data_IF_464021084635
#
_entry.id   IF_464021084635
#
_cell.length_a   1.000
_cell.length_b   1.000
_cell.length_c   1.000
_cell.angle_alpha   90.00
_cell.angle_beta   90.00
_cell.angle_gamma   90.00
#
_symmetry.space_group_name_H-M   'P 1'
#
loop_
_entity.id
_entity.type
_entity.pdbx_description
1 polymer ?
#
# COMPACT_ATOMS: atom_id res chain seq x y z
N UNK A 1 11.73 -23.51 15.90
CA UNK A 1 10.81 -22.76 14.60
C UNK A 1 10.13 -22.24 15.73
N UNK A 2 9.04 -22.36 16.68
CA UNK A 2 8.09 -21.48 16.95
C UNK A 2 8.74 -20.72 18.01
N UNK A 3 9.81 -20.85 18.79
CA UNK A 3 10.94 -20.13 19.69
C UNK A 3 11.13 -18.74 18.42
N UNK A 4 11.47 -18.62 17.51
CA UNK A 4 12.20 -18.12 16.44
C UNK A 4 10.76 -16.80 16.32
N UNK A 5 9.91 -18.02 16.04
CA UNK A 5 8.02 -16.81 15.46
C UNK A 5 7.79 -16.14 16.83
N UNK A 6 8.08 -16.52 17.60
CA UNK A 6 7.50 -16.25 18.86
C UNK A 6 8.40 -14.69 19.30
N UNK A 7 9.74 -14.65 19.05
CA UNK A 7 10.83 -13.87 18.96
C UNK A 7 10.60 -12.49 17.90
N UNK A 8 10.48 -13.12 16.76
CA UNK A 8 9.54 -12.38 15.77
C UNK A 8 8.59 -11.41 15.83
N UNK A 9 7.56 -11.84 16.79
CA UNK A 9 6.53 -11.25 16.88
C UNK A 9 6.46 -10.72 18.08
N UNK A 10 7.48 -10.56 19.35
CA UNK A 10 7.58 -9.55 20.60
C UNK A 10 8.52 -8.53 19.47
N UNK A 11 9.46 -8.85 18.25
CA UNK A 11 10.66 -8.09 18.45
C UNK A 11 9.42 -6.97 17.73
N UNK A 12 8.37 -7.24 16.75
CA UNK A 12 7.00 -6.84 15.95
C UNK A 12 6.14 -5.84 16.90
N UNK A 13 5.84 -5.95 17.56
CA UNK A 13 4.77 -5.80 18.92
C UNK A 13 5.74 -4.35 19.81
N UNK A 14 7.02 -4.78 19.96
CA UNK A 14 7.99 -3.64 20.05
C UNK A 14 8.52 -2.53 19.18
N UNK A 15 7.81 -2.52 17.70
CA UNK A 15 8.44 -1.86 17.00
C UNK A 15 9.82 -2.22 16.58
N UNK A 16 9.93 -3.02 16.67
CA UNK A 16 11.60 -3.96 16.32
C UNK A 16 11.41 -4.50 14.78
N UNK A 17 11.11 -3.73 13.76
CA UNK A 17 11.05 -4.02 12.68
C UNK A 17 12.07 -4.97 12.27
N UNK A 18 13.65 -4.11 12.48
CA UNK A 18 14.74 -4.71 11.73
C UNK A 18 14.84 -5.93 12.40
N UNK A 19 15.18 -6.19 13.64
CA UNK A 19 14.99 -7.58 14.44
C UNK A 19 13.74 -8.88 14.12
N UNK A 20 12.79 -8.50 13.94
CA UNK A 20 11.42 -8.93 13.29
C UNK A 20 12.03 -9.88 11.54
N UNK A 21 12.49 -8.67 11.01
CA UNK A 21 12.82 -9.10 10.03
C UNK A 21 13.82 -9.92 9.53
N UNK A 22 14.69 -9.58 10.32
CA UNK A 22 16.03 -10.93 10.63
C UNK A 22 15.61 -12.27 10.60
N UNK A 23 14.27 -12.09 11.74
CA UNK A 23 14.16 -13.46 12.41
C UNK A 23 13.40 -14.25 11.74
N UNK A 24 12.42 -13.46 10.32
CA UNK A 24 11.52 -14.12 9.64
C UNK A 24 12.87 -14.79 8.47
N UNK A 25 13.67 -14.13 8.12
CA UNK A 25 14.26 -14.06 7.03
C UNK A 25 15.70 -15.42 7.66
N UNK A 26 15.75 -15.46 8.42
CA UNK A 26 16.20 -17.08 9.15
C UNK A 26 15.20 -17.90 9.79
N UNK A 27 14.48 -17.91 9.79
CA UNK A 27 13.10 -18.77 9.55
C UNK A 27 13.27 -19.60 8.04
N UNK A 28 12.97 -18.57 7.54
CA UNK A 28 13.11 -18.85 5.53
C UNK A 28 13.85 -19.82 5.32
N UNK A 29 15.39 -18.92 5.98
CA UNK A 29 16.79 -19.72 5.72
C UNK A 29 16.62 -21.28 5.88
N UNK A 30 16.27 -21.63 7.20
CA UNK A 30 16.42 -22.90 8.48
C UNK A 30 15.15 -23.49 7.70
N UNK A 31 14.24 -22.95 7.23
CA UNK A 31 12.73 -23.88 7.36
C UNK A 31 12.00 -23.31 5.79
N UNK A 32 12.79 -24.02 4.79
CA UNK A 32 12.15 -23.15 3.03
C UNK A 32 10.92 -23.41 2.95
N UNK A 33 10.56 -24.65 3.39
CA UNK A 33 9.16 -24.69 3.18
C UNK A 33 7.89 -23.90 4.36
N UNK A 34 8.68 -23.04 5.10
CA UNK A 34 7.72 -21.91 5.84
C UNK A 34 6.96 -20.44 5.27
N UNK A 35 6.26 -21.11 4.42
CA UNK A 35 5.65 -19.79 3.25
C UNK A 35 5.08 -18.66 4.53
N UNK A 36 4.69 -18.78 5.39
CA UNK A 36 4.20 -17.54 6.18
C UNK A 36 5.46 -16.52 7.12
N UNK A 37 6.59 -17.14 7.11
CA UNK A 37 7.62 -16.99 7.40
C UNK A 37 8.44 -15.58 6.44
N UNK A 38 8.67 -16.48 4.69
CA UNK A 38 8.88 -15.70 4.08
C UNK A 38 7.53 -14.50 3.91
N UNK A 39 6.31 -14.71 3.72
CA UNK A 39 5.37 -13.84 3.70
C UNK A 39 5.41 -12.62 4.35
N UNK A 40 5.52 -12.89 5.99
CA UNK A 40 5.69 -11.96 7.16
C UNK A 40 7.01 -11.25 6.96
N UNK A 41 7.71 -11.80 6.51
CA UNK A 41 9.32 -11.11 6.17
C UNK A 41 9.29 -10.12 5.54
N UNK A 42 8.28 -10.57 3.84
CA UNK A 42 8.47 -9.47 2.92
C UNK A 42 7.59 -8.70 3.35
N UNK A 43 6.51 -8.42 4.26
CA UNK A 43 5.64 -7.09 4.43
C UNK A 43 6.46 -6.59 5.34
N UNK A 44 7.18 -6.67 6.07
CA UNK A 44 8.53 -6.24 6.72
C UNK A 44 9.36 -5.69 6.06
N UNK A 45 9.85 -6.09 4.90
CA UNK A 45 11.17 -5.34 3.92
C UNK A 45 9.83 -4.52 2.78
N UNK A 46 8.35 -4.62 2.57
CA UNK A 46 7.98 -3.81 1.97
C UNK A 46 7.65 -2.49 2.70
N UNK A 47 7.04 -2.85 3.98
CA UNK A 47 6.78 -1.61 5.18
C UNK A 47 7.85 -1.02 5.43
N UNK A 48 9.45 -1.23 5.20
CA UNK A 48 10.98 -0.47 5.43
C UNK A 48 11.09 -0.03 3.77
N UNK A 49 10.48 -0.44 3.15
CA UNK A 49 10.86 0.44 1.77
C UNK A 49 12.08 -0.65 1.02
N UNK A 50 12.33 -1.85 1.48
CA UNK A 50 13.84 -2.87 1.18
C UNK A 50 13.02 -3.66 0.05
N UNK A 51 13.14 -3.03 -0.98
CA UNK A 51 12.76 -4.44 -2.39
C UNK A 51 13.53 -4.99 -2.68
N UNK A 52 14.69 -5.14 -2.25
CA UNK A 52 15.85 -6.19 -2.43
C UNK A 52 15.62 -7.37 -1.37
N UNK A 53 15.50 -7.05 0.12
CA UNK A 53 14.79 -7.79 0.71
C UNK A 53 13.63 -7.92 0.59
N UNK A 54 12.44 -7.82 -0.20
CA UNK A 54 11.32 -8.52 -0.82
C UNK A 54 11.62 -9.61 -1.81
N UNK A 55 12.54 -9.17 -2.35
CA UNK A 55 13.13 -10.19 -3.94
C UNK A 55 13.78 -11.12 -2.87
N UNK A 56 14.67 -11.02 -2.24
CA UNK A 56 15.98 -11.87 -1.57
C UNK A 56 15.09 -13.29 -1.49
N UNK A 57 14.21 -12.66 0.03
CA UNK A 57 13.11 -13.81 0.87
C UNK A 57 12.22 -14.47 -0.17
N UNK A 58 11.52 -14.27 -0.44
CA UNK A 58 10.70 -14.78 -1.96
C UNK A 58 11.73 -15.41 -3.00
N UNK A 59 13.42 -15.51 -3.40
CA UNK A 59 13.66 -16.38 -3.95
C UNK A 59 14.47 -17.28 -3.26
N UNK A 60 14.53 -17.21 -1.67
CA UNK A 60 15.26 -17.82 -1.10
C UNK A 60 13.99 -19.56 -1.23
N UNK A 61 12.88 -19.25 -1.20
CA UNK A 61 11.74 -20.34 -0.69
C UNK A 61 11.65 -20.32 -1.92
N UNK A 62 11.48 -20.56 -2.96
CA UNK A 62 10.71 -20.48 -4.42
C UNK A 62 11.09 -22.18 -4.92
N UNK A 63 12.46 -22.48 -4.72
CA UNK A 63 12.89 -23.68 -4.89
C UNK A 63 11.97 -25.02 -3.94
N UNK A 64 11.91 -24.72 -3.11
CA UNK A 64 10.63 -25.31 -2.28
C UNK A 64 9.45 -25.54 -2.27
N UNK A 65 9.06 -24.45 -3.06
CA UNK A 65 7.61 -24.20 -3.33
C UNK A 65 7.45 -23.50 -4.63
N UNK A 66 8.15 -24.66 -5.58
CA UNK A 66 7.66 -24.51 -7.24
C UNK A 66 6.25 -24.56 -7.33
N UNK A 67 5.76 -25.68 -6.95
CA UNK A 67 4.27 -26.20 -7.44
C UNK A 67 3.26 -25.35 -6.60
N UNK A 68 3.79 -24.46 -5.85
CA UNK A 68 2.31 -23.67 -4.77
C UNK A 68 2.49 -22.02 -5.71
N UNK A 69 1.40 -21.62 -6.33
CA UNK A 69 1.05 -20.49 -7.04
C UNK A 69 1.48 -19.37 -6.10
N UNK A 70 1.16 -19.27 -4.68
CA UNK A 70 0.99 -18.15 -4.04
C UNK A 70 2.72 -17.54 -3.60
N UNK A 71 3.53 -18.82 -3.92
CA UNK A 71 4.86 -18.45 -3.70
C UNK A 71 5.44 -17.68 -4.84
N UNK A 72 4.98 -18.28 -6.11
CA UNK A 72 5.20 -17.57 -7.44
C UNK A 72 5.04 -15.98 -7.94
N UNK A 73 3.31 -16.07 -6.66
CA UNK A 73 2.92 -14.58 -6.63
C UNK A 73 4.05 -13.68 -5.93
N UNK A 74 4.33 -14.10 -4.44
CA UNK A 74 5.76 -13.71 -3.48
C UNK A 74 6.92 -13.24 -4.65
N UNK A 75 7.07 -13.52 -5.23
CA UNK A 75 7.91 -13.70 -6.39
C UNK A 75 8.27 -12.47 -6.95
N UNK A 76 7.03 -12.55 -7.47
CA UNK A 76 6.61 -11.69 -9.03
C UNK A 76 6.82 -9.87 -8.19
N UNK A 77 6.05 -10.28 -6.75
CA UNK A 77 5.77 -9.02 -6.39
C UNK A 77 7.36 -8.43 -5.88
N UNK A 78 8.16 -9.11 -5.73
CA UNK A 78 9.48 -8.83 -4.92
C UNK A 78 10.17 -8.47 -5.99
N UNK A 79 10.15 -8.92 -7.27
CA UNK A 79 10.81 -8.83 -8.59
C UNK A 79 10.79 -7.59 -9.19
N UNK A 80 9.22 -7.52 -9.72
CA UNK A 80 8.47 -6.14 -9.46
C UNK A 80 9.27 -4.64 -9.25
N UNK A 81 9.40 -5.10 -7.43
CA UNK A 81 9.37 -3.86 -6.47
C UNK A 81 10.62 -3.55 -6.95
N UNK A 82 11.70 -4.37 -7.54
CA UNK A 82 12.81 -4.35 -7.77
C UNK A 82 13.14 -3.72 -9.31
N UNK A 83 12.24 -3.22 -10.09
CA UNK A 83 11.92 -3.14 -11.81
C UNK A 83 12.32 -4.28 -12.28
N UNK A 84 12.68 -5.71 -12.37
CA UNK A 84 13.03 -6.89 -12.86
C UNK A 84 11.28 -7.16 -13.70
N UNK A 85 11.12 -6.21 -14.31
CA UNK A 85 9.71 -6.45 -15.25
C UNK A 85 9.58 -7.46 -16.18
N UNK A 86 10.34 -8.01 -16.64
CA UNK A 86 9.90 -9.29 -17.40
C UNK A 86 10.31 -10.75 -16.40
N UNK A 87 11.16 -10.97 -15.55
CA UNK A 87 11.14 -11.62 -14.84
C UNK A 87 9.53 -12.03 -13.77
N UNK A 88 9.48 -10.68 -13.29
CA UNK A 88 7.97 -10.08 -12.37
C UNK A 88 6.88 -10.45 -13.43
N UNK A 89 6.96 -10.78 -14.84
CA UNK A 89 5.52 -10.77 -15.36
C UNK A 89 5.40 -12.36 -15.73
N UNK A 90 6.82 -12.79 -16.15
CA UNK A 90 6.65 -14.41 -15.94
C UNK A 90 6.31 -15.11 -14.99
N UNK A 91 6.97 -14.66 -13.39
CA UNK A 91 5.84 -15.17 -12.69
C UNK A 91 4.79 -15.02 -11.73
N UNK A 92 4.25 -13.78 -12.08
CA UNK A 92 3.34 -13.63 -12.00
C UNK A 92 1.77 -14.40 -12.87
N UNK A 93 2.27 -14.34 -14.32
CA UNK A 93 1.24 -15.03 -15.07
C UNK A 93 1.69 -17.10 -14.67
N UNK A 94 2.80 -17.70 -14.67
CA UNK A 94 2.90 -18.61 -13.98
C UNK A 94 2.26 -18.80 -12.62
N UNK A 95 2.09 -18.14 -11.96
CA UNK A 95 1.16 -18.32 -10.44
C UNK A 95 -0.18 -18.37 -11.12
N UNK A 96 -0.29 -17.48 -11.52
CA UNK A 96 -1.81 -17.20 -12.27
C UNK A 96 -2.57 -18.38 -13.19
N UNK A 97 -1.54 -19.36 -13.96
CA UNK A 97 -1.93 -20.60 -14.39
C UNK A 97 -1.56 -21.41 -13.86
N UNK A 98 -1.23 -21.56 -12.48
CA UNK A 98 -1.21 -22.11 -11.18
C UNK A 98 -2.56 -22.59 -10.47
N UNK A 99 -3.20 -20.73 -10.24
CA UNK A 99 -4.68 -21.34 -9.59
C UNK A 99 -5.38 -20.02 -10.08
N UNK A 100 -6.37 -20.19 -10.51
CA UNK A 100 -7.10 -19.33 -10.57
C UNK A 100 -7.38 -18.02 -9.74
N UNK A 101 -7.08 -18.49 -8.39
CA UNK A 101 -7.43 -17.62 -7.41
C UNK A 101 -5.91 -17.12 -6.73
N UNK A 102 -5.36 -16.48 -7.54
CA UNK A 102 -4.27 -15.91 -7.19
C UNK A 102 -3.91 -14.55 -7.44
N UNK A 103 -4.82 -13.61 -6.28
CA UNK A 103 -4.68 -12.14 -6.29
C UNK A 103 -3.59 -11.57 -6.34
N UNK A 104 -2.69 -11.73 -5.59
CA UNK A 104 -1.47 -11.09 -5.72
C UNK A 104 -0.57 -11.68 -6.95
N UNK A 105 -0.87 -12.73 -7.61
CA UNK A 105 0.14 -12.86 -8.69
C UNK A 105 -1.06 -11.56 -9.87
N UNK A 106 -2.07 -11.79 -9.54
CA UNK A 106 -2.78 -10.66 -11.09
C UNK A 106 -2.21 -9.25 -10.32
N UNK A 107 -2.07 -9.24 -9.37
CA UNK A 107 -1.88 -7.87 -8.76
C UNK A 107 -0.10 -7.21 -9.30
N UNK A 108 0.72 -8.08 -8.92
CA UNK A 108 2.09 -7.91 -9.28
C UNK A 108 2.34 -7.40 -11.03
N UNK A 109 1.31 -8.39 -11.75
CA UNK A 109 1.51 -7.90 -13.32
C UNK A 109 1.10 -6.56 -13.93
N UNK A 110 0.12 -6.45 -12.94
CA UNK A 110 -0.67 -5.15 -13.33
C UNK A 110 0.11 -4.14 -12.79
N UNK A 111 1.46 -4.15 -11.63
CA UNK A 111 2.05 -3.25 -11.93
C UNK A 111 2.95 -3.28 -12.68
N UNK A 112 3.63 -4.58 -13.55
CA UNK A 112 4.59 -4.34 -14.78
C UNK A 112 3.49 -3.52 -16.21
N UNK A 113 2.35 -4.06 -16.00
CA UNK A 113 1.50 -3.01 -17.07
C UNK A 113 1.68 -1.75 -16.79
N UNK A 114 1.44 -1.42 -15.84
CA UNK A 114 1.15 0.14 -15.51
C UNK A 114 2.54 0.76 -15.52
N UNK A 115 3.54 0.25 -14.98
CA UNK A 115 4.98 0.70 -15.34
C UNK A 115 5.58 0.62 -16.64
N UNK A 116 5.27 -0.16 -17.56
CA UNK A 116 5.63 0.11 -19.27
C UNK A 116 4.39 0.95 -19.55
N UNK A 117 3.33 1.85 -19.06
CA UNK A 117 2.76 2.40 -19.54
C UNK A 117 1.47 1.39 -20.67
N UNK A 118 1.58 0.12 -20.53
CA UNK A 118 0.63 -0.54 -21.21
C UNK A 118 -0.91 -0.98 -20.90
N UNK A 119 -1.60 0.23 -20.61
CA UNK A 119 -2.78 0.65 -19.94
C UNK A 119 -3.87 -0.56 -20.59
N UNK A 120 -4.07 -0.67 -21.76
CA UNK A 120 -5.08 -1.55 -22.04
C UNK A 120 -4.93 -2.80 -22.07
N UNK A 121 -3.34 -3.83 -22.22
CA UNK A 121 -2.81 -5.00 -21.51
C UNK A 121 -3.46 -4.63 -20.36
N UNK A 122 -2.97 -3.94 -19.27
CA UNK A 122 -3.62 -3.79 -17.84
C UNK A 122 -4.84 -3.93 -17.58
N UNK A 123 -5.86 -3.50 -17.93
CA UNK A 123 -7.17 -3.10 -18.24
C UNK A 123 -7.45 -5.00 -18.68
N UNK A 124 -7.19 -5.33 -19.52
CA UNK A 124 -7.89 -6.75 -19.84
C UNK A 124 -7.10 -7.71 -19.13
N UNK A 125 -5.86 -7.95 -18.70
CA UNK A 125 -5.32 -8.71 -17.71
C UNK A 125 -6.50 -8.62 -16.62
N UNK A 126 -6.59 -7.56 -15.63
CA UNK A 126 -7.08 -7.14 -14.35
C UNK A 126 -8.67 -7.51 -14.76
N UNK A 127 -9.51 -6.61 -15.78
CA UNK A 127 -10.92 -7.31 -16.00
C UNK A 127 -10.87 -8.87 -15.93
N UNK A 128 -10.18 -9.91 -16.98
CA UNK A 128 -10.42 -11.15 -16.75
C UNK A 128 -10.27 -12.10 -15.70
N UNK A 129 -9.24 -11.53 -14.67
CA UNK A 129 -9.76 -12.30 -13.20
C UNK A 129 -9.93 -11.52 -12.23
N UNK A 130 -10.94 -10.25 -12.63
CA UNK A 130 -11.91 -9.84 -11.39
C UNK A 130 -12.68 -10.84 -10.56
N UNK A 131 -13.02 -11.74 -11.67
CA UNK A 131 -14.35 -12.92 -10.91
C UNK A 131 -13.86 -13.83 -9.59
N UNK A 132 -12.22 -13.67 -9.59
CA UNK A 132 -11.51 -14.30 -8.91
C UNK A 132 -11.49 -13.65 -7.25
N UNK A 133 -11.71 -12.22 -7.75
CA UNK A 133 -11.53 -11.50 -6.19
C UNK A 133 -12.61 -11.62 -5.36
N UNK A 134 -13.82 -11.74 -5.62
CA UNK A 134 -15.06 -11.63 -4.89
C UNK A 134 -14.89 -12.59 -3.57
N UNK A 135 -14.26 -13.46 -3.76
CA UNK A 135 -13.75 -14.16 -2.33
C UNK A 135 -12.35 -14.06 -1.41
N UNK A 136 -12.25 -12.85 -1.69
CA UNK A 136 -10.89 -11.93 -1.18
C UNK A 136 -10.88 -11.60 -0.17
N UNK A 137 -10.27 -11.21 1.02
CA UNK A 137 -10.54 -10.16 2.26
C UNK A 137 -10.66 -8.79 1.24
N UNK A 138 -10.96 -7.71 2.36
CA UNK A 138 -11.53 -6.53 1.73
C UNK A 138 -10.45 -5.85 0.75
N UNK A 139 -9.14 -5.98 1.34
CA UNK A 139 -8.04 -5.18 1.37
C UNK A 139 -7.97 -5.63 -0.37
N UNK A 140 -7.54 -6.99 -1.14
CA UNK A 140 -6.95 -7.81 -2.15
C UNK A 140 -8.30 -6.89 -3.04
N UNK A 141 -9.69 -7.57 -2.84
CA UNK A 141 -10.93 -6.97 -3.16
C UNK A 141 -10.87 -5.61 -3.75
N UNK A 142 -10.88 -4.18 -3.05
CA UNK A 142 -10.48 -3.44 -3.34
C UNK A 142 -9.35 -2.94 -4.31
N UNK A 143 -8.39 -3.46 -3.72
CA UNK A 143 -6.74 -2.69 -4.48
C UNK A 143 -6.70 -3.70 -5.47
N UNK A 144 -7.24 -4.32 -6.21
CA UNK A 144 -7.45 -4.83 -7.44
C UNK A 144 -7.73 -4.17 -8.33
N UNK A 145 -9.07 -3.67 -7.70
CA UNK A 145 -9.73 -2.52 -8.53
C UNK A 145 -9.13 -1.52 -8.84
N UNK A 146 -8.95 -0.96 -7.80
CA UNK A 146 -8.14 0.41 -7.29
C UNK A 146 -6.98 0.50 -9.04
N UNK A 147 -6.04 -0.66 -8.97
CA UNK A 147 -5.46 -0.58 -10.16
C UNK A 147 -6.56 -0.58 -11.69
N UNK A 148 -7.47 -1.22 -11.67
CA UNK A 148 -8.01 -0.82 -12.81
C UNK A 148 -8.72 0.10 -12.78
N UNK A 149 -8.84 1.09 -11.74
CA UNK A 149 -9.14 2.52 -11.92
C UNK A 149 -8.24 3.31 -12.39
N UNK A 150 -7.16 3.04 -11.81
CA UNK A 150 -5.67 4.01 -11.91
C UNK A 150 -5.47 3.72 -13.95
N UNK A 151 -5.90 2.44 -14.42
CA UNK A 151 -5.40 2.51 -15.58
C UNK A 151 -6.11 2.99 -16.68
N UNK A 152 -7.96 2.71 -16.67
CA UNK A 152 -9.02 3.81 -16.56
C UNK A 152 -8.61 5.27 -16.14
N UNK A 153 -7.85 5.75 -15.20
CA UNK A 153 -7.21 7.09 -14.98
C UNK A 153 -6.32 7.40 -15.72
N UNK A 154 -5.37 6.73 -16.05
CA UNK A 154 -4.17 7.34 -16.73
C UNK A 154 -4.65 7.47 -18.55
N UNK A 155 -5.74 6.81 -18.82
CA UNK A 155 -6.05 6.67 -20.24
C UNK A 155 -7.41 7.93 -20.24
N UNK A 156 -7.14 8.87 -19.01
CA UNK A 156 -8.34 10.18 -18.91
C UNK A 156 -9.37 9.64 -19.28
N UNK A 157 -10.02 8.49 -18.64
CA UNK A 157 -11.57 8.42 -18.39
C UNK A 157 -11.78 8.03 -16.66
N UNK A 158 -11.66 9.25 -16.60
CA UNK A 158 -12.11 9.84 -14.96
C UNK A 158 -13.48 9.10 -14.98
N UNK A 159 -14.40 9.15 -16.08
CA UNK A 159 -15.84 8.51 -15.75
C UNK A 159 -15.76 7.05 -15.18
N UNK A 160 -14.95 6.18 -15.64
CA UNK A 160 -14.93 5.05 -15.52
C UNK A 160 -14.37 4.74 -14.10
N UNK A 161 -13.06 5.60 -13.85
CA UNK A 161 -12.30 5.38 -12.76
C UNK A 161 -13.33 6.20 -11.44
N UNK A 162 -13.98 6.82 -11.43
CA UNK A 162 -15.18 7.36 -10.70
C UNK A 162 -16.02 6.60 -10.08
N UNK A 163 -16.79 5.32 -11.02
CA UNK A 163 -17.82 4.80 -11.10
C UNK A 163 -17.06 3.57 -10.61
N UNK A 164 -15.98 3.31 -10.61
CA UNK A 164 -15.15 1.97 -9.93
C UNK A 164 -15.14 2.44 -8.12
N UNK A 165 -14.32 3.76 -8.53
CA UNK A 165 -14.26 4.42 -6.89
C UNK A 165 -15.98 3.95 -6.15
N UNK A 166 -17.01 4.65 -6.81
CA UNK A 166 -18.32 4.61 -6.06
C UNK A 166 -18.61 3.26 -5.73
N UNK A 167 -18.08 2.32 -6.58
CA UNK A 167 -19.12 0.45 -7.22
C UNK A 167 -18.11 -0.55 -6.33
N UNK A 168 -16.30 -0.19 -6.07
CA UNK A 168 -15.25 -1.56 -5.91
C UNK A 168 -14.53 -0.53 -5.11
N UNK A 169 -14.50 0.28 -4.73
CA UNK A 169 -13.22 0.88 -3.49
C UNK A 169 -14.11 1.03 -2.40
N UNK A 170 -14.95 2.51 -2.66
CA UNK A 170 -15.44 2.89 -1.23
C UNK A 170 -17.18 1.99 -1.30
N UNK A 171 -17.74 1.62 -0.07
CA UNK A 171 -18.97 1.07 -0.17
C UNK A 171 -19.29 0.04 -0.97
N UNK A 172 -18.54 -0.34 -1.20
CA UNK A 172 -18.68 -1.79 -1.71
C UNK A 172 -19.07 -3.00 -0.66
N UNK A 173 -19.74 -3.97 -1.03
CA UNK A 173 -20.26 -5.09 -0.02
C UNK A 173 -19.43 -5.61 0.64
N UNK A 174 -18.02 -6.03 -0.27
CA UNK A 174 -16.40 -6.51 -0.29
C UNK A 174 -15.40 -5.47 0.77
N UNK A 175 -15.68 -4.24 0.62
CA UNK A 175 -14.91 -3.47 1.33
C UNK A 175 -14.93 -3.50 2.88
N UNK A 176 -14.49 -3.13 3.63
CA UNK A 176 -14.45 -2.62 5.01
C UNK A 176 -13.72 -0.81 5.36
N UNK A 177 -14.79 -0.19 5.59
CA UNK A 177 -14.43 1.20 5.82
C UNK A 177 -13.65 1.37 7.12
N UNK A 178 -13.57 0.31 7.60
CA UNK A 178 -12.76 0.57 9.22
C UNK A 178 -11.44 -0.32 8.91
N UNK A 179 -10.73 -0.53 8.09
CA UNK A 179 -9.81 -0.94 7.58
C UNK A 179 -8.61 0.05 6.66
N UNK A 180 -7.51 0.24 7.63
CA UNK A 180 -6.98 1.43 7.10
C UNK A 180 -6.40 1.20 5.75
N UNK A 181 -6.10 0.11 4.82
CA UNK A 181 -5.99 -0.10 3.63
C UNK A 181 -6.77 0.45 2.81
N UNK A 182 -8.34 -0.06 3.06
CA UNK A 182 -8.94 0.25 2.47
C UNK A 182 -9.60 2.17 1.86
N UNK A 183 -9.53 2.37 3.17
CA UNK A 183 -9.78 3.79 3.66
C UNK A 183 -8.44 4.23 2.71
N UNK A 184 -6.93 4.07 2.64
CA UNK A 184 -5.97 4.36 1.95
C UNK A 184 -6.16 4.78 0.58
N UNK A 185 -6.03 3.17 0.03
CA UNK A 185 -6.58 3.21 -1.33
C UNK A 185 -8.36 3.88 -1.95
N UNK A 186 -9.08 4.04 -0.95
CA UNK A 186 -10.36 5.04 -1.41
C UNK A 186 -9.21 5.91 -1.67
N UNK A 187 -8.77 7.03 -0.64
CA UNK A 187 -8.13 8.03 -0.50
C UNK A 187 -7.27 8.98 -1.73
N UNK A 188 -6.64 7.58 -2.13
CA UNK A 188 -5.39 7.72 -2.70
C UNK A 188 -5.99 7.72 -4.59
N UNK A 189 -6.92 7.53 -4.50
CA UNK A 189 -8.00 7.99 -5.87
C UNK A 189 -8.78 8.88 -5.80
N UNK A 190 -9.54 9.45 -4.96
CA UNK A 190 -10.22 10.80 -4.48
C UNK A 190 -9.43 11.52 -4.92
N UNK A 191 -7.86 11.69 -4.52
CA UNK A 191 -6.37 12.56 -4.40
C UNK A 191 -6.08 12.74 -6.04
N UNK A 192 -6.50 11.37 -6.76
CA UNK A 192 -5.79 11.57 -8.12
C UNK A 192 -6.92 11.95 -9.14
N UNK A 193 -8.20 11.65 -8.60
CA UNK A 193 -9.63 12.22 -9.47
C UNK A 193 -9.72 13.89 -9.00
N UNK A 194 -9.39 14.27 -8.25
CA UNK A 194 -9.36 15.62 -7.72
C UNK A 194 -7.99 16.64 -8.42
N UNK A 195 -6.69 15.52 -8.58
CA UNK A 195 -5.79 16.56 -9.91
C UNK A 195 -5.82 16.38 -10.87
N UNK A 196 -7.05 15.55 -11.49
CA UNK A 196 -8.31 15.67 -12.66
C UNK A 196 -8.67 16.49 -12.33
N UNK A 197 -8.92 16.98 -12.04
CA UNK A 197 -10.35 18.20 -11.80
C UNK A 197 -11.97 17.91 -11.57
N UNK A 198 -11.98 16.41 -11.35
CA UNK A 198 -12.91 15.82 -10.49
C UNK A 198 -13.78 17.07 -9.55
N UNK A 199 -15.09 17.18 -9.73
CA UNK A 199 -15.86 17.58 -8.09
C UNK A 199 -15.99 16.24 -7.72
N UNK A 200 -15.66 16.51 -6.28
CA UNK A 200 -15.87 14.76 -5.35
C UNK A 200 -17.15 15.11 -4.48
N UNK A 201 -17.00 16.28 -4.17
CA UNK A 201 -18.25 16.57 -2.98
C UNK A 201 -17.74 15.96 -1.96
N UNK A 202 -19.39 15.37 -1.32
CA UNK A 202 -18.88 14.28 -0.43
C UNK A 202 -18.30 13.38 0.15
N UNK A 203 -17.57 13.07 -0.80
CA UNK A 203 -16.94 11.75 -0.70
C UNK A 203 -15.98 12.26 0.17
N UNK A 204 -15.13 13.29 -0.15
CA UNK A 204 -13.84 13.33 1.25
C UNK A 204 -14.85 13.07 2.75
N UNK A 205 -16.12 13.84 2.47
CA UNK A 205 -16.41 13.66 4.04
C UNK A 205 -16.97 12.14 4.68
N UNK A 206 -17.23 11.36 3.63
CA UNK A 206 -17.79 10.27 4.26
C UNK A 206 -16.76 9.51 4.22
N UNK A 207 -15.40 9.38 3.96
CA UNK A 207 -13.74 8.81 4.15
C UNK A 207 -13.62 9.41 5.32
N UNK A 208 -13.57 10.44 5.71
CA UNK A 208 -12.98 11.13 6.84
C UNK A 208 -13.77 10.64 7.84
N UNK A 209 -15.23 10.80 7.64
CA UNK A 209 -16.00 10.09 8.95
C UNK A 209 -15.64 8.83 9.55
N UNK A 210 -14.99 7.83 8.57
CA UNK A 210 -14.83 6.87 8.63
C UNK A 210 -13.32 6.38 9.89
N UNK A 211 -12.61 7.50 8.91
CA UNK A 211 -11.04 7.85 9.87
C UNK A 211 -11.44 7.82 11.08
N UNK A 212 -12.08 9.09 11.36
CA UNK A 212 -12.74 9.31 12.79
C UNK A 212 -13.08 8.44 14.32
N UNK A 213 -13.76 7.24 13.36
CA UNK A 213 -14.07 6.19 14.02
C UNK A 213 -12.57 5.65 14.59
N UNK A 214 -11.89 5.37 13.75
CA UNK A 214 -10.78 4.20 14.50
C UNK A 214 -10.31 4.71 15.50
N UNK A 215 -9.84 3.51 16.42
CA UNK A 215 -8.88 3.45 17.32
C UNK A 215 -7.49 4.06 17.48
N UNK A 216 -6.83 3.34 15.77
CA UNK A 216 -5.58 3.48 15.89
C UNK A 216 -5.44 4.88 14.84
N UNK A 217 -5.05 5.66 15.09
CA UNK A 217 -5.13 6.85 14.34
C UNK A 217 -3.58 7.25 13.21
N UNK A 218 -2.39 6.24 13.99
CA UNK A 218 -1.05 6.75 14.11
C UNK A 218 -0.20 5.46 13.53
N UNK A 219 -1.01 4.46 12.57
CA UNK A 219 -0.50 3.10 12.18
C UNK A 219 0.93 3.11 11.55
N UNK A 220 0.94 3.50 10.20
CA UNK A 220 2.03 3.34 9.42
C UNK A 220 2.17 5.17 8.63
N UNK A 221 3.30 5.56 8.53
CA UNK A 221 3.73 6.94 8.08
C UNK A 221 2.65 6.67 6.27
N UNK A 222 3.00 6.36 5.76
CA UNK A 222 2.20 6.27 4.39
C UNK A 222 0.62 6.78 4.67
N UNK A 223 0.01 5.54 5.00
CA UNK A 223 -1.32 5.21 5.74
C UNK A 223 -1.74 7.36 6.52
N UNK A 224 -1.03 7.28 7.14
CA UNK A 224 -1.23 8.35 8.16
C UNK A 224 -1.17 10.21 6.91
N UNK A 225 -0.58 9.47 6.50
CA UNK A 225 -0.53 11.07 5.06
C UNK A 225 -1.88 11.04 4.44
N UNK A 226 -2.54 9.98 3.67
CA UNK A 226 -3.74 9.97 3.41
C UNK A 226 -4.62 10.03 4.03
N UNK A 227 -4.79 10.01 5.47
CA UNK A 227 -5.37 10.59 6.58
C UNK A 227 -5.46 11.57 7.09
N UNK A 228 -4.27 12.25 7.03
CA UNK A 228 -3.89 13.71 7.10
C UNK A 228 -4.86 14.60 6.38
N UNK A 229 -4.52 14.35 4.56
CA UNK A 229 -5.43 14.58 3.60
C UNK A 229 -6.82 14.66 3.31
N UNK A 230 -7.47 13.61 3.83
CA UNK A 230 -8.77 13.65 3.41
C UNK A 230 -9.34 14.69 4.91
N UNK A 231 -8.75 14.47 6.21
CA UNK A 231 -9.51 15.34 7.21
C UNK A 231 -8.98 16.69 6.48
N UNK A 232 -8.12 17.27 6.08
CA UNK A 232 -7.54 18.27 5.76
C UNK A 232 -8.76 19.17 4.33
N UNK A 233 -9.45 17.93 4.11
CA UNK A 233 -9.99 18.39 2.38
C UNK A 233 -11.57 18.21 3.20
N UNK A 234 -11.86 17.77 4.10
CA UNK A 234 -13.16 17.33 4.55
C UNK A 234 -13.77 18.86 5.65
N UNK A 235 -14.71 18.66 5.78
CA UNK A 235 -15.39 20.10 6.84
C UNK A 235 -15.00 19.53 7.96
N UNK A 236 -13.93 18.71 8.73
CA UNK A 236 -12.97 18.34 9.81
C UNK A 236 -12.01 19.17 10.26
N UNK A 237 -11.68 20.22 9.92
CA UNK A 237 -11.24 21.14 9.58
C UNK A 237 -10.23 21.01 11.19
N UNK A 238 -11.10 21.33 12.53
CA UNK A 238 -10.52 20.93 13.49
C UNK A 238 -9.50 19.65 14.16
N UNK A 239 -10.75 18.62 13.51
CA UNK A 239 -9.95 17.64 13.95
C UNK A 239 -8.62 17.79 13.14
N UNK A 240 -8.34 17.59 11.86
CA UNK A 240 -6.94 18.12 11.21
C UNK A 240 -6.37 18.43 12.16
N UNK A 241 -6.44 19.45 12.56
CA UNK A 241 -5.13 19.91 13.77
C UNK A 241 -5.22 19.26 15.07
N UNK A 242 -6.06 18.42 15.51
CA UNK A 242 -5.94 17.36 16.41
C UNK A 242 -5.00 16.57 16.15
N UNK A 243 -5.51 15.66 14.70
CA UNK A 243 -4.78 14.72 14.17
C UNK A 243 -3.26 15.11 14.13
N UNK A 244 -2.86 16.57 13.62
CA UNK A 244 -1.28 16.71 13.60
C UNK A 244 -0.71 17.06 15.01
N UNK A 245 -1.45 17.44 15.77
CA UNK A 245 -0.54 17.12 17.47
C UNK A 245 -1.10 15.98 18.33
N UNK A 246 -1.64 15.37 17.67
CA UNK A 246 -1.16 13.72 18.20
C UNK A 246 0.02 13.14 17.77
N UNK A 247 -0.18 13.43 16.40
CA UNK A 247 0.99 13.03 15.43
C UNK A 247 2.20 13.28 15.96
N UNK A 248 2.17 14.59 16.47
CA UNK A 248 3.65 15.02 16.81
C UNK A 248 3.97 14.73 18.83
N UNK A 249 2.87 14.16 19.41
CA UNK A 249 2.94 13.30 20.33
C UNK A 249 3.63 12.08 20.56
N UNK A 250 2.82 11.10 19.48
CA UNK A 250 3.21 9.81 18.95
C UNK A 250 4.54 9.55 18.35
N UNK A 251 4.95 10.72 17.52
CA UNK A 251 6.41 10.51 16.87
C UNK A 251 7.03 10.52 17.88
N UNK A 252 7.31 11.11 19.30
CA UNK A 252 8.07 11.38 19.94
C UNK A 252 8.40 9.65 21.19
N UNK A 253 7.62 8.45 20.84
CA UNK A 253 7.51 7.61 21.01
C UNK A 253 8.05 6.48 20.16
N UNK A 254 8.41 5.32 20.60
CA UNK A 254 9.03 4.54 19.76
C UNK A 254 10.55 4.43 19.81
N UNK A 255 11.07 3.89 18.91
CA UNK A 255 12.49 3.30 18.82
C UNK A 255 13.70 4.61 18.20
N UNK A 256 14.42 5.29 18.19
CA UNK A 256 15.35 6.25 17.48
C UNK A 256 15.24 5.91 16.11
N UNK A 257 15.27 4.90 15.53
CA UNK A 257 14.77 4.99 13.84
C UNK A 257 13.54 5.71 13.20
N UNK A 258 12.53 4.98 13.89
CA UNK A 258 10.86 5.30 14.03
C UNK A 258 10.40 6.77 14.00
N UNK A 259 11.03 7.05 15.32
CA UNK A 259 10.82 8.61 15.67
C UNK A 259 11.52 9.48 14.74
N UNK A 260 12.98 8.96 14.23
CA UNK A 260 13.37 9.82 13.18
C UNK A 260 12.39 10.06 11.63
N UNK A 261 11.80 8.82 11.29
CA UNK A 261 10.91 8.84 10.11
C UNK A 261 9.47 9.39 10.31
N UNK A 262 9.08 9.52 11.49
CA UNK A 262 7.83 9.97 12.20
C UNK A 262 8.24 11.54 12.10
N UNK A 263 8.83 12.02 12.88
CA UNK A 263 9.46 13.32 12.71
C UNK A 263 10.14 14.20 11.68
N UNK A 264 11.48 13.86 10.96
CA UNK A 264 11.67 14.15 9.72
C UNK A 264 11.07 14.38 8.17
N UNK A 265 9.99 13.08 8.72
CA UNK A 265 9.45 12.71 6.74
C UNK A 265 8.23 12.71 7.21
N UNK A 266 7.59 11.54 7.60
CA UNK A 266 5.72 11.74 7.98
C UNK A 266 5.02 12.58 8.52
N UNK A 267 5.58 13.91 9.65
CA UNK A 267 4.97 14.83 9.81
C UNK A 267 5.24 16.33 8.98
N UNK A 268 6.24 16.27 8.20
CA UNK A 268 5.73 17.16 7.14
C UNK A 268 5.10 16.90 6.24
N UNK A 269 5.44 15.59 5.58
CA UNK A 269 4.58 15.36 4.40
C UNK A 269 2.69 15.64 4.83
N UNK A 270 2.65 15.11 6.08
CA UNK A 270 1.31 15.59 6.72
C UNK A 270 0.76 16.77 6.65
N UNK A 271 1.46 17.83 6.92
CA UNK A 271 1.78 19.00 7.03
C UNK A 271 1.48 19.71 5.32
N UNK A 272 2.06 19.30 4.17
CA UNK A 272 2.15 19.30 2.82
C UNK A 272 1.31 19.06 2.41
N UNK A 273 0.46 17.45 2.42
CA UNK A 273 -0.92 17.35 2.29
C UNK A 273 -2.17 18.63 2.90
N UNK A 274 -2.09 18.92 3.74
CA UNK A 274 -2.98 19.65 4.90
C UNK A 274 -2.46 21.12 4.16
N UNK A 275 -1.44 21.65 3.49
CA UNK A 275 -0.70 23.10 3.04
C UNK A 275 -1.84 22.81 1.65
N UNK A 276 -1.78 21.76 0.85
CA UNK A 276 -2.08 21.46 -0.45
C UNK A 276 -3.73 21.45 -0.39
N UNK A 277 -4.36 20.75 0.33
CA UNK A 277 -5.78 20.94 0.68
C UNK A 277 -6.08 22.84 0.90
N UNK A 278 -5.73 23.30 1.16
CA UNK A 278 -5.71 24.44 1.83
C UNK A 278 -5.33 25.58 0.05
N UNK A 279 -4.51 24.86 -0.73
CA UNK A 279 -4.77 26.01 -1.58
C UNK A 279 -3.11 26.79 -1.27
N UNK A 280 -2.21 26.54 -0.46
CA UNK A 280 -1.19 26.77 -0.16
C UNK A 280 -0.15 26.11 -0.71
N UNK A 281 -0.19 26.56 -2.31
CA UNK A 281 0.94 25.20 -3.42
C UNK A 281 2.43 25.50 -2.81
N UNK A 282 2.58 26.61 -2.45
CA UNK A 282 3.96 27.15 -1.82
C UNK A 282 4.69 25.77 -0.94
N UNK A 283 4.05 26.35 0.14
CA UNK A 283 4.32 25.70 1.23
C UNK A 283 4.40 24.23 1.40
N UNK A 284 3.19 23.53 0.12
CA UNK A 284 2.93 22.12 0.23
C UNK A 284 3.80 22.08 -0.71
N UNK A 285 4.54 22.51 -2.05
CA UNK A 285 5.87 22.06 -2.64
C UNK A 285 6.92 22.05 -2.39
N UNK A 286 7.15 22.71 -0.88
CA UNK A 286 8.36 22.89 -0.36
C UNK A 286 8.42 21.72 0.78
N UNK A 287 7.27 21.62 1.47
CA UNK A 287 7.36 20.52 2.21
C UNK A 287 7.32 19.03 1.46
N UNK A 288 6.58 18.93 0.47
CA UNK A 288 6.18 17.63 -0.19
C UNK A 288 7.74 17.60 -1.17
N UNK A 289 8.49 18.44 -1.12
CA UNK A 289 9.81 18.45 -1.84
C UNK A 289 10.85 18.09 -0.75
N UNK A 290 10.65 18.42 0.52
CA UNK A 290 11.77 17.93 1.18
C UNK A 290 11.78 16.73 1.72
N UNK A 291 10.59 16.46 1.34
CA UNK A 291 9.97 14.62 1.92
C UNK A 291 10.49 13.86 1.20
N UNK A 292 10.49 13.96 -0.28
CA UNK A 292 10.21 13.27 -2.03
C UNK A 292 11.27 12.21 -1.26
N UNK A 293 12.43 12.54 -1.32
CA UNK A 293 13.48 11.63 -1.59
C UNK A 293 13.60 10.45 -0.76
N UNK A 294 12.78 10.81 0.21
CA UNK A 294 12.22 10.04 1.69
C UNK A 294 11.23 9.18 1.35
N UNK A 295 10.63 9.04 0.75
CA UNK A 295 9.08 8.54 0.90
C UNK A 295 8.88 7.09 0.72
N UNK A 296 10.36 6.36 -0.02
CA UNK A 296 10.24 5.09 0.50
C UNK A 296 10.27 4.77 1.64
N UNK A 297 11.01 4.96 2.35
CA UNK A 297 10.85 4.78 3.78
C UNK A 297 9.68 4.61 4.18
N UNK A 298 8.92 5.56 4.10
CA UNK A 298 7.19 5.60 4.37
C UNK A 298 6.70 4.20 4.41
N UNK A 299 7.04 3.76 3.48
CA UNK A 299 6.07 2.72 2.88
C UNK A 299 5.24 2.68 1.78
N UNK A 300 4.29 1.64 1.52
CA UNK A 300 3.77 1.87 0.00
C UNK A 300 4.38 1.17 -1.40
N UNK A 301 3.72 1.14 -2.09
CA UNK A 301 3.98 0.82 -3.19
C UNK A 301 4.85 1.81 -4.06
N UNK A 302 5.40 1.51 -5.24
CA UNK A 302 5.76 2.64 -6.48
C UNK A 302 4.71 3.04 -6.87
N UNK A 303 3.33 2.16 -7.66
CA UNK A 303 2.59 2.83 -8.01
C UNK A 303 1.71 3.74 -6.72
N UNK A 304 1.54 3.42 -5.48
CA UNK A 304 1.37 3.99 -4.51
C UNK A 304 1.51 5.51 -4.49
N UNK A 305 2.97 5.67 -4.33
CA UNK A 305 4.00 6.61 -4.16
C UNK A 305 4.04 7.58 -4.75
N UNK A 306 3.46 7.58 -6.27
CA UNK A 306 3.17 8.66 -7.54
C UNK A 306 2.53 9.25 -7.66
N UNK A 307 1.74 9.66 -6.31
CA UNK A 307 1.00 11.01 -6.08
C UNK A 307 1.43 11.97 -5.74
#
# INVERSE_FOLDING_TARGET
REQAYFRAVEAAARHDVATATRLHEEIADQWPRDLLAAKLGQIHYFNAGDSSGMRRIAEKIITAHDETAYAWGLLAFGLEECNALDAAEAAGRKAAEMAVVEPWAHHAVAHVYETRGQLDQGIAWMESHAHAWQACNSFMFTHNWWHVALFYLDKGDTTQALMIYDTRLWGAPQGDPTYSQDQAGALSMLIRLSLRGVDLHRRWGDVADAILQREVMYDQPFLTAHFAYALARSEHRTAYEEFLRGLEGQAGEGNATMRHVWLAYALPLCRGMGAHADNDFDLAARLLGETRPHWQTLGGSHAQRDL
#
